data_IF_549050062926
#
_entry.id   IF_549050062926
#
_cell.length_a   1.000
_cell.length_b   1.000
_cell.length_c   1.000
_cell.angle_alpha   90.00
_cell.angle_beta   90.00
_cell.angle_gamma   90.00
#
_symmetry.space_group_name_H-M   'P 1'
#
loop_
_entity.id
_entity.type
_entity.pdbx_description
1 polymer ?
#
# COMPACT_ATOMS: atom_id res chain seq x y z
N UNK A 1 18.89 -6.78 9.57
CA UNK A 1 17.76 -6.39 8.31
C UNK A 1 17.11 -4.97 9.00
N UNK A 2 17.89 -3.48 9.01
CA UNK A 2 17.37 -2.61 9.91
C UNK A 2 16.01 -1.81 9.29
N UNK A 3 15.22 -1.99 10.16
CA UNK A 3 13.71 -1.52 9.56
C UNK A 3 13.71 0.18 9.64
N UNK A 4 14.28 1.13 8.73
CA UNK A 4 13.79 2.50 9.47
C UNK A 4 12.01 2.72 9.49
N UNK A 5 11.62 2.10 9.99
CA UNK A 5 9.91 2.63 10.29
C UNK A 5 10.13 3.91 10.44
N UNK A 6 9.54 4.34 9.60
CA UNK A 6 8.67 5.91 9.68
C UNK A 6 7.27 6.04 10.13
N UNK A 7 6.95 6.86 11.26
CA UNK A 7 5.69 6.46 11.52
C UNK A 7 4.60 6.97 10.46
N UNK A 8 5.12 8.01 9.65
CA UNK A 8 4.17 8.10 8.72
C UNK A 8 3.91 6.85 7.70
N UNK A 9 4.83 6.29 7.63
CA UNK A 9 4.39 4.68 6.42
C UNK A 9 3.90 3.68 7.06
N UNK A 10 3.83 3.83 8.23
CA UNK A 10 3.49 2.84 9.29
C UNK A 10 1.57 3.21 9.38
N UNK A 11 1.30 4.56 9.69
CA UNK A 11 -0.14 5.04 9.37
C UNK A 11 -0.66 4.64 8.07
N UNK A 12 0.40 5.27 6.55
CA UNK A 12 0.29 4.88 5.32
C UNK A 12 -0.40 3.03 5.62
N UNK A 13 0.51 2.54 5.86
CA UNK A 13 0.12 0.89 5.76
C UNK A 13 -1.52 0.69 6.71
N UNK A 14 -2.10 1.36 7.26
CA UNK A 14 -2.78 0.53 7.84
C UNK A 14 -3.99 1.46 7.49
N UNK A 15 -4.17 2.90 6.52
CA UNK A 15 -4.84 3.26 5.95
C UNK A 15 -5.42 2.72 4.67
N UNK A 16 -4.22 2.15 3.95
CA UNK A 16 -4.23 1.24 2.45
C UNK A 16 -5.11 -0.03 3.01
N UNK A 17 -5.12 -0.57 4.09
CA UNK A 17 -6.20 -1.23 4.72
C UNK A 17 -7.32 -1.26 4.33
N UNK A 18 -7.68 -0.10 4.90
CA UNK A 18 -9.35 0.25 4.77
C UNK A 18 -9.77 1.17 3.48
N UNK A 19 -8.79 1.43 2.91
CA UNK A 19 -9.19 2.52 1.59
C UNK A 19 -9.82 1.24 0.62
N UNK A 20 -11.13 1.35 0.19
CA UNK A 20 -11.94 0.67 -1.01
C UNK A 20 -11.36 0.52 -2.32
N UNK A 21 -10.52 1.07 -2.79
CA UNK A 21 -9.74 1.41 -3.75
C UNK A 21 -8.53 0.50 -4.22
N UNK A 22 -7.41 0.49 -2.93
CA UNK A 22 -6.41 -0.24 -2.61
C UNK A 22 -6.83 -1.76 -1.92
N UNK A 23 -7.69 -2.16 -1.19
CA UNK A 23 -8.25 -3.42 -0.88
C UNK A 23 -8.39 -4.25 -2.40
N UNK A 24 -9.24 -3.60 -3.57
CA UNK A 24 -9.53 -3.98 -4.78
C UNK A 24 -8.05 -4.32 -5.51
N UNK A 25 -7.56 -3.62 -5.71
CA UNK A 25 -6.01 -3.75 -6.00
C UNK A 25 -5.16 -4.79 -5.60
N UNK A 26 -5.25 -4.80 -3.55
CA UNK A 26 -4.76 -6.49 -3.30
C UNK A 26 -5.49 -7.37 -3.40
N UNK A 27 -6.49 -7.74 -3.54
CA UNK A 27 -7.01 -8.79 -4.19
C UNK A 27 -6.89 -9.15 -5.46
N UNK A 28 -6.48 -8.06 -6.06
CA UNK A 28 -6.23 -8.68 -7.76
C UNK A 28 -4.87 -8.97 -7.69
N UNK A 29 -3.72 -8.40 -6.61
CA UNK A 29 -2.77 -8.92 -7.07
C UNK A 29 -2.17 -10.29 -6.49
N UNK A 30 -3.06 -10.98 -5.32
CA UNK A 30 -3.13 -11.95 -4.68
C UNK A 30 -4.41 -12.99 -5.36
N UNK A 31 -4.49 -12.83 -6.55
CA UNK A 31 -5.16 -13.27 -8.04
C UNK A 31 -4.17 -13.59 -8.33
N UNK A 32 -2.96 -12.97 -8.50
CA UNK A 32 -2.08 -13.12 -9.72
C UNK A 32 -1.89 -12.44 -10.61
N UNK A 33 -3.25 -11.47 -10.87
CA UNK A 33 -3.13 -10.52 -11.84
C UNK A 33 -2.27 -9.77 -11.82
N UNK A 34 -1.72 -9.36 -13.23
CA UNK A 34 -0.94 -7.97 -13.40
C UNK A 34 -1.11 -6.70 -12.75
N UNK A 35 -0.92 -5.88 -12.15
CA UNK A 35 -1.52 -4.73 -12.06
C UNK A 35 -0.40 -3.67 -11.65
N UNK A 36 -0.08 -3.00 -11.94
CA UNK A 36 0.66 -1.31 -11.91
C UNK A 36 1.18 -1.40 -10.02
N UNK A 37 0.67 -1.87 -9.54
CA UNK A 37 0.63 -1.76 -8.02
C UNK A 37 1.43 -3.33 -7.46
N UNK A 38 2.47 -2.50 -6.61
CA UNK A 38 2.88 -3.47 -5.69
C UNK A 38 3.47 -3.75 -4.21
N UNK A 39 3.53 -4.50 -3.62
CA UNK A 39 3.91 -4.33 -2.10
C UNK A 39 4.99 -4.47 -1.67
N UNK A 40 5.57 -3.58 -1.37
CA UNK A 40 7.33 -3.16 -1.26
C UNK A 40 7.44 -4.64 0.32
N UNK A 41 8.67 -4.79 0.73
CA UNK A 41 9.26 -5.18 1.94
C UNK A 41 8.55 -4.75 3.15
N UNK A 42 8.46 -3.42 3.11
CA UNK A 42 7.73 -2.97 4.44
C UNK A 42 6.24 -3.31 4.38
N UNK A 43 5.48 -3.57 3.51
CA UNK A 43 4.20 -3.83 3.20
C UNK A 43 3.43 -3.10 3.17
N UNK A 44 3.95 -1.54 2.22
CA UNK A 44 3.42 -0.62 1.52
C UNK A 44 3.34 -0.95 0.13
N UNK A 45 1.64 -0.68 -0.08
CA UNK A 45 1.19 -0.32 -1.62
C UNK A 45 2.36 0.81 -2.23
N UNK A 46 2.94 0.49 -3.50
CA UNK A 46 3.33 1.70 -4.29
C UNK A 46 2.69 1.52 -6.02
N UNK A 47 2.45 2.45 -6.35
CA UNK A 47 1.90 2.62 -7.88
C UNK A 47 3.08 3.15 -8.47
N UNK A 48 3.75 2.13 -9.66
CA UNK A 48 5.45 2.64 -10.04
C UNK A 48 6.39 3.22 -9.48
N UNK A 49 6.61 3.07 -8.31
CA UNK A 49 7.84 3.22 -7.13
C UNK A 49 7.26 4.19 -5.95
N UNK A 50 5.61 5.04 -6.63
CA UNK A 50 5.63 5.91 -5.52
C UNK A 50 4.39 5.32 -4.52
N UNK A 51 4.44 5.84 -3.00
CA UNK A 51 3.44 5.33 -2.20
C UNK A 51 1.60 5.85 -2.19
N UNK A 52 1.42 4.57 -2.63
CA UNK A 52 -0.49 5.10 -2.78
C UNK A 52 -0.70 5.70 -1.42
N UNK A 53 -0.93 6.83 -1.31
CA UNK A 53 -1.63 7.76 -0.18
C UNK A 53 -2.79 7.59 0.02
N UNK A 54 -3.20 6.29 0.54
CA UNK A 54 -5.31 7.12 0.81
C UNK A 54 -5.75 8.67 1.12
N UNK A 55 -7.00 8.90 0.63
CA UNK A 55 -7.28 10.44 1.07
C UNK A 55 -7.61 9.81 2.61
N UNK A 56 -7.18 10.92 2.97
CA UNK A 56 -7.75 11.24 4.82
C UNK A 56 -8.71 12.09 4.92
N UNK A 57 -10.22 11.21 5.50
CA UNK A 57 -11.13 12.91 5.63
C UNK A 57 -10.66 13.93 6.25
N UNK A 58 -10.86 14.51 5.73
CA UNK A 58 -10.81 16.27 6.13
C UNK A 58 -10.90 16.03 7.36
#
# INVERSE_FOLDING_TARGET
MLRLTNDFLEEVVEKQKTDARLVKFRTLIEQGKRVDIKIDVNGVMRCRGRVCVPDVPE
#
